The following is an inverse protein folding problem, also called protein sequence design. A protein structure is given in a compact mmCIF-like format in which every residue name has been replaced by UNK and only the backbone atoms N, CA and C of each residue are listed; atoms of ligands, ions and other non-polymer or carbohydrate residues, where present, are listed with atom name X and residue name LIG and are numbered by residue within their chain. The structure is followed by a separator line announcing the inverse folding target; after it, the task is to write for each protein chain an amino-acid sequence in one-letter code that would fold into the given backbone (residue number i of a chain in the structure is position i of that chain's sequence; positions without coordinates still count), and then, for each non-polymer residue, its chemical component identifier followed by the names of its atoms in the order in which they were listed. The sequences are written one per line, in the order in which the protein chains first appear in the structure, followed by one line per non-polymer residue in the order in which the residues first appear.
data_IF_703616253399
#
_entry.id   IF_703616253399
#
_cell.length_a   1.000
_cell.length_b   1.000
_cell.length_c   1.000
_cell.angle_alpha   90.00
_cell.angle_beta   90.00
_cell.angle_gamma   90.00
#
_symmetry.space_group_name_H-M   'P 1'
#
loop_
_entity.id
_entity.type
_entity.pdbx_description
1 polymer ?
#
# COMPACT_ATOMS: atom_id res chain seq x y z
N UNK A 1 -8.95 4.90 -8.78
CA UNK A 1 -8.19 5.71 -7.95
C UNK A 1 -9.37 5.99 -6.74
N UNK A 2 -10.29 5.56 -6.63
CA UNK A 2 -11.37 6.60 -5.48
C UNK A 2 -11.01 5.94 -4.23
N UNK A 3 -10.39 4.91 -3.62
CA UNK A 3 -9.98 4.69 -2.30
C UNK A 3 -8.66 5.23 -2.20
N UNK A 4 -7.52 5.55 -2.85
CA UNK A 4 -6.38 6.43 -2.98
C UNK A 4 -6.51 7.51 -2.87
N UNK A 5 -7.63 8.48 -3.81
CA UNK A 5 -7.86 9.86 -3.25
C UNK A 5 -8.61 9.91 -2.10
N UNK A 6 -9.28 9.37 -1.42
CA UNK A 6 -9.60 9.49 0.22
C UNK A 6 -8.75 9.05 1.03
N UNK A 7 -7.73 8.53 0.91
CA UNK A 7 -6.69 8.05 1.72
C UNK A 7 -5.76 9.42 1.74
N UNK A 8 -5.13 9.99 0.56
CA UNK A 8 -4.48 10.90 0.61
C UNK A 8 -4.99 12.21 1.36
N UNK A 9 -6.32 12.63 1.21
CA UNK A 9 -7.25 13.20 1.98
C UNK A 9 -7.23 13.27 3.52
N UNK A 10 -7.20 12.25 3.57
CA UNK A 10 -7.47 11.40 4.79
C UNK A 10 -5.98 11.95 5.91
N UNK A 11 -4.87 11.36 4.98
CA UNK A 11 -3.03 11.05 5.47
C UNK A 11 -2.67 13.03 5.29
N UNK A 12 -3.57 13.64 4.21
CA UNK A 12 -3.08 15.15 4.73
C UNK A 12 -3.71 15.65 6.35
N UNK A 13 -4.89 15.59 6.32
CA UNK A 13 -5.31 15.83 7.67
C UNK A 13 -4.82 15.65 8.92
N UNK A 14 -4.63 14.22 9.10
CA UNK A 14 -4.10 13.72 10.02
C UNK A 14 -2.31 14.33 10.05
N UNK A 15 -2.13 14.79 9.37
CA UNK A 15 -0.16 15.24 9.18
C UNK A 15 -0.92 16.93 9.95
N UNK A 16 -1.48 17.15 9.09
CA UNK A 16 -1.99 18.92 9.77
C UNK A 16 -2.70 18.51 11.25
N UNK A 17 -3.54 17.95 11.50
CA UNK A 17 -3.97 17.48 12.89
C UNK A 17 -2.65 17.19 13.80
N UNK A 18 -1.67 16.48 13.25
CA UNK A 18 -0.51 16.13 14.17
C UNK A 18 -0.02 16.86 14.25
N UNK A 19 0.28 18.22 13.39
CA UNK A 19 1.85 19.23 13.24
C UNK A 19 2.23 19.26 14.35
N UNK A 20 1.68 19.83 15.14
CA UNK A 20 2.38 19.74 16.63
C UNK A 20 3.03 19.15 17.40
N UNK A 21 2.44 17.93 17.21
CA UNK A 21 3.80 16.75 17.56
C UNK A 21 4.22 16.06 16.71
N UNK A 22 4.43 16.69 15.46
CA UNK A 22 5.81 16.34 14.16
C UNK A 22 7.06 17.26 14.43
N UNK A 23 6.40 18.39 15.07
CA UNK A 23 7.56 19.41 15.13
C UNK A 23 8.02 19.36 16.26
N UNK A 24 7.81 18.57 17.04
CA UNK A 24 8.14 18.57 18.67
C UNK A 24 9.90 17.84 18.63
N UNK A 25 11.11 19.15 19.27
CA UNK A 25 12.48 18.45 18.86
C UNK A 25 12.70 17.50 19.71
N UNK A 26 12.05 16.98 20.29
CA UNK A 26 12.43 15.96 20.92
C UNK A 26 11.83 14.52 20.35
N UNK A 27 11.21 14.37 19.63
CA UNK A 27 10.13 13.73 19.37
C UNK A 27 10.16 13.56 17.54
N UNK A 28 10.88 12.59 16.76
CA UNK A 28 10.79 12.59 15.15
C UNK A 28 9.73 11.94 15.13
N UNK A 29 8.51 12.18 15.39
CA UNK A 29 7.56 11.43 14.74
C UNK A 29 7.17 11.69 12.93
N UNK A 30 6.64 10.82 12.43
CA UNK A 30 6.31 10.37 11.37
C UNK A 30 4.37 9.62 11.05
N UNK A 31 4.01 10.47 10.01
CA UNK A 31 2.49 9.94 9.64
C UNK A 31 2.38 9.57 8.53
N UNK A 32 2.99 7.88 8.71
CA UNK A 32 2.44 7.15 7.01
C UNK A 32 1.37 6.75 6.99
N UNK A 33 1.12 6.53 5.64
CA UNK A 33 -0.33 5.88 5.23
C UNK A 33 0.05 4.55 4.87
N UNK A 34 -1.08 2.89 5.50
CA UNK A 34 -0.45 2.13 5.10
C UNK A 34 -1.84 1.37 4.29
N UNK A 35 -1.44 0.98 3.24
CA UNK A 35 -3.07 0.34 2.27
C UNK A 35 -2.93 -1.00 1.49
N UNK A 36 -4.06 -1.62 1.78
CA UNK A 36 -4.19 -2.78 1.44
C UNK A 36 -4.23 -3.08 -0.17
N UNK A 37 -3.31 -3.85 -0.74
CA UNK A 37 -3.56 -3.78 -2.65
C UNK A 37 -3.86 -5.04 -3.14
N UNK A 38 -4.98 -5.35 -3.35
CA UNK A 38 -5.17 -6.48 -4.18
C UNK A 38 -4.28 -6.94 -5.25
N UNK A 39 -3.90 -8.37 -5.06
CA UNK A 39 -3.26 -8.83 -5.77
C UNK A 39 -3.82 -9.72 -6.90
N UNK A 40 -5.11 -9.69 -7.47
CA UNK A 40 -6.02 -10.51 -8.50
C UNK A 40 -6.11 -9.49 -9.35
N UNK A 41 -6.12 -8.30 -9.93
CA UNK A 41 -5.41 -7.85 -10.91
C UNK A 41 -4.47 -7.58 -11.49
N UNK A 42 -3.49 -8.10 -10.76
CA UNK A 42 -1.79 -8.04 -10.76
C UNK A 42 -0.81 -8.89 -11.10
N UNK A 43 -1.85 -10.37 -10.90
CA UNK A 43 -1.42 -11.19 -11.63
C UNK A 43 -1.54 -11.75 -12.63
N UNK A 44 -0.58 -12.71 -13.13
CA UNK A 44 -0.24 -12.70 -14.75
C UNK A 44 -0.64 -14.09 -14.96
N UNK A 45 -1.87 -15.14 -15.36
CA UNK A 45 -2.99 -14.37 -15.46
C UNK A 45 -3.68 -13.85 -14.22
N UNK A 46 -4.44 -12.53 -14.67
CA UNK A 46 -5.20 -11.76 -13.63
C UNK A 46 -6.30 -12.62 -13.29
N UNK A 47 -6.39 -12.58 -12.18
CA UNK A 47 -7.43 -13.45 -11.39
C UNK A 47 -8.87 -13.09 -11.46
N UNK A 48 -9.81 -13.50 -11.20
CA UNK A 48 -11.18 -13.07 -10.67
C UNK A 48 -11.23 -12.38 -9.49
N UNK A 49 -12.30 -11.54 -9.07
CA UNK A 49 -12.69 -10.80 -8.05
C UNK A 49 -12.85 -11.60 -7.16
N UNK A 50 -13.73 -12.67 -7.65
CA UNK A 50 -14.56 -13.73 -6.92
C UNK A 50 -13.39 -15.14 -6.39
N UNK A 51 -12.31 -14.86 -6.56
CA UNK A 51 -11.43 -16.07 -6.52
C UNK A 51 -10.98 -16.13 -5.06
N UNK A 52 -11.26 -17.28 -4.20
CA UNK A 52 -11.27 -17.55 -2.43
C UNK A 52 -9.62 -17.36 -2.62
N UNK A 53 -9.29 -17.25 -1.52
CA UNK A 53 -8.15 -16.90 -0.80
C UNK A 53 -7.55 -15.70 -0.36
N UNK A 54 -6.62 -15.51 0.72
CA UNK A 54 -6.02 -13.69 1.16
C UNK A 54 -4.98 -13.58 -0.29
N UNK A 55 -5.49 -12.77 -1.09
CA UNK A 55 -4.91 -12.05 -1.92
C UNK A 55 -4.69 -11.38 -2.35
N UNK A 56 -4.20 -10.32 -0.86
CA UNK A 56 -3.71 -8.89 -0.81
C UNK A 56 -2.21 -8.91 -0.01
N UNK A 57 -2.19 -7.34 -0.15
CA UNK A 57 -0.29 -7.09 0.87
C UNK A 57 -0.77 -5.72 1.28
N UNK A 58 -0.31 -5.36 2.01
CA UNK A 58 0.00 -4.10 2.33
C UNK A 58 1.38 -3.30 2.04
N UNK A 59 0.74 -1.95 1.75
CA UNK A 59 2.29 -1.28 0.92
C UNK A 59 2.16 -0.20 2.15
N UNK A 60 3.08 0.34 2.44
CA UNK A 60 3.58 1.94 3.32
C UNK A 60 4.08 2.97 2.22
N UNK A 61 3.26 3.89 2.78
CA UNK A 61 3.51 5.23 1.56
C UNK A 61 4.45 5.95 2.30
N UNK A 62 5.54 6.24 2.93
CA UNK A 62 6.65 7.10 3.70
C UNK A 62 6.32 8.56 3.25
N UNK A 63 6.49 9.81 3.82
CA UNK A 63 6.45 11.16 3.40
C UNK A 63 7.80 11.24 3.74
N UNK A 64 9.00 11.93 3.18
CA UNK A 64 9.83 12.35 3.46
C UNK A 64 10.00 13.51 3.87
N UNK A 65 10.89 13.99 5.18
CA UNK A 65 10.47 14.52 6.07
C UNK A 65 11.60 15.69 5.99
N UNK A 66 11.81 16.62 4.99
CA UNK A 66 12.53 17.76 4.61
C UNK A 66 11.94 18.63 5.01
N UNK A 67 10.98 18.88 6.25
CA UNK A 67 10.22 19.80 6.86
C UNK A 67 9.26 20.13 6.62
N UNK A 68 8.58 21.52 6.53
CA UNK A 68 6.81 21.26 5.47
C UNK A 68 6.45 20.98 4.15
N UNK A 69 8.01 21.19 3.34
CA UNK A 69 7.73 20.71 2.04
C UNK A 69 7.87 19.38 2.20
N UNK A 70 8.34 18.34 2.80
CA UNK A 70 7.91 16.90 2.70
C UNK A 70 6.46 16.26 2.56
N UNK A 71 5.61 17.05 2.61
CA UNK A 71 4.15 16.93 2.86
C UNK A 71 3.75 17.01 1.37
N UNK A 72 3.86 17.89 0.65
CA UNK A 72 3.36 18.30 -0.65
C UNK A 72 2.98 17.40 -1.91
N UNK A 73 3.60 16.47 -1.73
CA UNK A 73 3.52 15.10 -2.85
C UNK A 73 3.38 13.75 -2.64
N UNK A 74 2.57 13.51 -1.30
CA UNK A 74 1.64 12.78 -0.90
C UNK A 74 1.06 11.99 -2.09
N UNK A 75 0.89 12.41 -2.81
CA UNK A 75 -0.19 11.28 -4.38
C UNK A 75 1.30 11.16 -4.65
N UNK A 76 2.45 11.44 -5.05
CA UNK A 76 3.61 10.51 -5.26
C UNK A 76 4.32 9.16 -4.60
N UNK A 77 3.90 9.76 -3.60
CA UNK A 77 4.67 8.99 -2.45
C UNK A 77 3.10 7.36 -2.32
N UNK A 78 2.20 8.14 -2.05
CA UNK A 78 0.78 6.25 -2.24
C UNK A 78 1.16 5.93 -3.58
N UNK A 79 1.19 6.80 -4.78
CA UNK A 79 1.24 6.26 -6.04
C UNK A 79 2.50 5.05 -6.05
N UNK A 80 3.32 5.64 -5.55
CA UNK A 80 4.81 4.70 -5.83
C UNK A 80 4.58 3.64 -4.67
N UNK A 81 3.98 3.99 -3.86
CA UNK A 81 4.04 2.68 -2.94
C UNK A 81 3.11 1.37 -3.30
N UNK A 82 2.08 1.99 -3.74
CA UNK A 82 0.86 1.23 -4.73
C UNK A 82 1.45 0.23 -5.74
N UNK A 83 2.04 1.25 -6.37
CA UNK A 83 2.75 1.25 -8.09
C UNK A 83 3.64 -0.23 -7.78
N UNK A 84 4.57 -0.29 -6.82
CA UNK A 84 5.93 -0.94 -6.52
C UNK A 84 5.34 -2.58 -6.15
N UNK A 85 3.76 -2.74 -5.74
CA UNK A 85 3.28 -3.95 -5.88
C UNK A 85 2.78 -4.77 -6.92
N UNK A 86 3.70 -4.66 -7.71
CA UNK A 86 3.10 -5.08 -9.82
C UNK A 86 3.66 -6.83 -9.72
N UNK A 87 3.53 -7.37 -10.66
CA UNK A 87 3.78 -8.29 -10.83
C UNK A 87 4.51 -9.32 -10.71
N UNK A 88 5.75 -8.50 -10.68
CA UNK A 88 7.25 -9.19 -10.14
C UNK A 88 7.47 -8.76 -8.86
N UNK A 89 6.54 -8.02 -8.16
CA UNK A 89 6.54 -8.37 -6.69
C UNK A 89 5.75 -9.41 -6.11
N UNK A 90 4.73 -9.65 -6.89
CA UNK A 90 3.52 -10.89 -6.49
C UNK A 90 3.90 -12.42 -6.92
N UNK A 91 4.78 -12.23 -8.05
CA UNK A 91 5.94 -13.07 -8.62
C UNK A 91 6.35 -13.79 -7.03
N UNK A 92 7.57 -13.00 -6.51
CA UNK A 92 8.64 -12.97 -5.37
C UNK A 92 7.59 -13.09 -4.14
N UNK A 93 5.98 -12.79 -4.01
CA UNK A 93 5.52 -13.31 -3.07
C UNK A 93 5.00 -14.86 -2.75
N UNK A 94 6.34 -15.64 -2.06
CA UNK A 94 5.67 -17.02 -1.67
C UNK A 94 5.48 -17.66 -0.71
N UNK A 95 4.91 -16.87 0.37
CA UNK A 95 3.94 -17.04 1.28
C UNK A 95 2.24 -17.06 0.89
N UNK A 96 1.61 -16.25 0.10
CA UNK A 96 0.61 -16.28 -0.04
C UNK A 96 -0.53 -16.81 -1.16
N UNK A 97 0.82 -17.50 -2.11
CA UNK A 97 0.26 -17.76 -3.64
C UNK A 97 0.23 -19.46 -3.55
N UNK A 98 0.79 -20.36 -2.29
CA UNK A 98 0.94 -21.28 -1.94
C UNK A 98 -0.52 -21.96 -1.99
N UNK A 99 -1.52 -21.18 -1.64
CA UNK A 99 -2.98 -21.60 -1.03
C UNK A 99 -4.02 -21.76 -2.39
N UNK A 100 -3.54 -20.87 -3.55
CA UNK A 100 -3.78 -20.60 -4.99
C UNK A 100 -3.30 -22.10 -5.63
N UNK A 101 -1.89 -22.45 -5.35
CA UNK A 101 -0.72 -23.20 -6.67
C UNK A 101 -1.58 -24.40 -5.94
N UNK A 102 -2.13 -25.13 -4.36
CA UNK A 102 -2.20 -26.06 -3.94
C UNK A 102 -3.90 -26.15 -4.25
N UNK A 103 -4.69 -25.56 -4.56
CA UNK A 103 -6.11 -25.14 -5.13
C UNK A 103 -6.12 -25.96 -6.64
N UNK A 104 -5.12 -25.99 -7.30
CA UNK A 104 -5.09 -26.61 -8.76
C UNK A 104 -4.12 -27.73 -9.04
N UNK A 105 -3.82 -27.90 -8.03
CA UNK A 105 -3.26 -29.26 -7.49
C UNK A 105 -3.96 -30.56 -7.44
N UNK A 106 -5.15 -30.09 -7.16
CA UNK A 106 -6.58 -31.22 -6.53
C UNK A 106 -7.37 -31.22 -7.54
N UNK A 107 -7.04 -30.42 -8.88
CA UNK A 107 -8.05 -30.85 -10.18
C UNK A 107 -7.62 -31.69 -11.05
N UNK A 108 -6.56 -32.16 -10.97
CA UNK A 108 -6.02 -33.03 -12.28
C UNK A 108 -5.56 -34.37 -11.93
#
# INVERSE_FOLDING_TARGET
MRVEAVSIIFWRYFIEASKSQLNHPKCKKMVTAIHAVNFRPRMNPTLPDHAFGNLWRSTIAIPVSDGEKGYENLVAYLWNAVSNINWNYVKNCKVEMSIYILSRIQWN
#
